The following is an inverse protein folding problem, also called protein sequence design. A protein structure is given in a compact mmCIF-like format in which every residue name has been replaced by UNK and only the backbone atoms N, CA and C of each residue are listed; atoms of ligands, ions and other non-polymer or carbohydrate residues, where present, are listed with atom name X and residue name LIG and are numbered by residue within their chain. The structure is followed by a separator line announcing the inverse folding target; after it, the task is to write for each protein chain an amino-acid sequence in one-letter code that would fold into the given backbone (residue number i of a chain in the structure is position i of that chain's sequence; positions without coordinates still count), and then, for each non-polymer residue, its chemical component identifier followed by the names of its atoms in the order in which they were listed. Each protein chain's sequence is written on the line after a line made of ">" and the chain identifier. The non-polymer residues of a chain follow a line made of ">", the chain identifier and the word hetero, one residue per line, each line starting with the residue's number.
data_IF_511777568910
#
_entry.id   IF_511777568910
#
_cell.length_a   1.000
_cell.length_b   1.000
_cell.length_c   1.000
_cell.angle_alpha   90.00
_cell.angle_beta   90.00
_cell.angle_gamma   90.00
#
_symmetry.space_group_name_H-M   'P 1'
#
loop_
_entity.id
_entity.type
_entity.pdbx_description
1 polymer ?
#
# COMPACT_ATOMS: atom_id res chain seq x y z
N UNK A 1 -8.45 -46.85 11.16
CA UNK A 1 -7.90 -45.84 11.22
C UNK A 1 -8.27 -45.09 10.21
N UNK A 2 -8.71 -45.32 8.95
CA UNK A 2 -9.27 -44.28 7.54
C UNK A 2 -10.93 -43.17 8.21
N UNK A 3 -11.60 -43.93 8.93
CA UNK A 3 -12.60 -43.91 9.21
C UNK A 3 -12.92 -42.35 10.02
N UNK A 4 -11.52 -42.87 11.21
CA UNK A 4 -11.71 -41.58 11.83
C UNK A 4 -10.95 -40.27 11.56
N UNK A 5 -10.21 -40.23 10.53
CA UNK A 5 -9.35 -38.99 9.64
C UNK A 5 -10.46 -38.71 9.10
N UNK A 6 -10.95 -39.38 8.38
CA UNK A 6 -12.04 -38.56 7.49
C UNK A 6 -13.43 -37.69 8.33
N UNK A 7 -13.76 -38.18 9.66
CA UNK A 7 -14.51 -37.57 11.10
C UNK A 7 -14.09 -36.07 11.43
N UNK A 8 -12.60 -36.42 11.85
CA UNK A 8 -11.59 -35.07 11.72
C UNK A 8 -11.40 -34.03 10.99
N UNK A 9 -11.18 -34.72 9.64
CA UNK A 9 -11.32 -33.65 8.43
C UNK A 9 -13.08 -32.96 8.15
N UNK A 10 -13.91 -33.92 8.29
CA UNK A 10 -14.97 -33.25 8.68
C UNK A 10 -15.41 -32.24 9.55
N UNK A 11 -14.94 -32.53 10.87
CA UNK A 11 -15.33 -31.82 12.00
C UNK A 11 -14.36 -30.67 11.77
N UNK A 12 -13.28 -30.72 11.59
CA UNK A 12 -12.20 -29.46 10.73
C UNK A 12 -13.14 -28.49 9.57
N UNK A 13 -13.54 -29.34 8.86
CA UNK A 13 -13.77 -28.16 7.39
C UNK A 13 -15.09 -27.53 7.72
N UNK A 14 -16.21 -27.98 9.12
CA UNK A 14 -17.11 -27.60 9.67
C UNK A 14 -17.16 -26.31 10.39
N UNK A 15 -15.95 -26.66 11.17
CA UNK A 15 -15.39 -25.64 12.17
C UNK A 15 -14.93 -24.13 11.16
N UNK A 16 -14.03 -24.79 10.01
CA UNK A 16 -13.40 -23.97 9.51
C UNK A 16 -14.82 -23.03 8.51
N UNK A 17 -15.76 -23.21 8.31
CA UNK A 17 -17.02 -22.82 7.63
C UNK A 17 -17.50 -21.80 8.45
N UNK A 18 -17.95 -22.69 9.86
CA UNK A 18 -18.48 -21.78 10.95
C UNK A 18 -17.61 -20.71 11.33
N UNK A 19 -16.54 -20.75 11.89
CA UNK A 19 -15.67 -19.46 11.90
C UNK A 19 -15.28 -18.73 11.15
N UNK A 20 -16.05 -18.74 9.55
CA UNK A 20 -16.21 -17.85 8.40
C UNK A 20 -14.96 -17.30 7.72
N UNK A 21 -14.16 -18.51 7.88
CA UNK A 21 -12.42 -17.95 7.77
C UNK A 21 -12.24 -17.78 6.50
N UNK A 22 -12.89 -18.04 5.35
CA UNK A 22 -12.52 -17.94 3.97
C UNK A 22 -13.18 -16.84 3.83
N UNK A 23 -14.31 -15.86 4.55
CA UNK A 23 -14.67 -14.45 4.35
C UNK A 23 -13.09 -13.26 4.58
N UNK A 24 -12.85 -14.06 5.90
CA UNK A 24 -11.80 -12.98 6.69
C UNK A 24 -10.55 -13.08 5.76
N UNK A 25 -10.37 -14.35 5.24
CA UNK A 25 -8.83 -14.03 4.63
C UNK A 25 -9.21 -13.22 3.31
N UNK A 26 -10.44 -13.33 2.68
CA UNK A 26 -10.60 -12.58 1.43
C UNK A 26 -10.85 -11.02 2.04
N UNK A 27 -11.46 -10.89 3.00
CA UNK A 27 -11.19 -9.10 3.21
C UNK A 27 -10.33 -8.88 3.66
N UNK A 28 -9.33 -9.68 4.45
CA UNK A 28 -7.43 -9.19 4.82
C UNK A 28 -6.96 -8.98 3.64
N UNK A 29 -7.28 -9.68 2.56
CA UNK A 29 -6.11 -9.76 1.33
C UNK A 29 -6.75 -8.46 1.33
N UNK A 30 -7.77 -8.29 0.44
CA UNK A 30 -8.68 -6.94 -0.01
C UNK A 30 -8.41 -5.75 0.12
N UNK A 31 -8.38 -5.69 1.56
CA UNK A 31 -7.49 -4.46 2.37
C UNK A 31 -6.62 -4.28 2.60
N UNK A 32 -5.63 -5.51 2.28
CA UNK A 32 -4.16 -5.29 2.15
C UNK A 32 -3.69 -4.94 1.01
N UNK A 33 -4.39 -5.26 -0.23
CA UNK A 33 -4.11 -4.88 -1.47
C UNK A 33 -4.64 -3.68 -1.55
N UNK A 34 -6.11 -3.16 -1.38
CA UNK A 34 -6.34 -2.10 -1.31
C UNK A 34 -5.59 -0.52 -0.98
N UNK A 35 -5.06 -1.09 1.07
CA UNK A 35 -4.11 -0.30 1.22
C UNK A 35 -2.44 -0.31 0.45
N UNK A 36 -1.82 -0.94 -0.85
CA UNK A 36 -1.01 -0.82 -1.47
C UNK A 36 -0.42 0.50 -2.19
N UNK A 37 -1.67 1.21 -2.57
CA UNK A 37 -1.97 2.20 -3.60
C UNK A 37 -1.76 3.55 -2.80
N UNK A 38 -2.57 3.96 -1.92
CA UNK A 38 -1.99 4.59 -0.59
C UNK A 38 -1.23 4.79 -0.50
N UNK A 39 -0.46 3.25 0.10
CA UNK A 39 0.88 3.49 0.97
C UNK A 39 2.02 4.01 -0.03
N UNK A 40 2.03 3.45 -1.32
CA UNK A 40 2.65 4.13 -2.42
C UNK A 40 3.14 5.67 -2.29
N UNK A 41 1.54 6.52 -2.36
CA UNK A 41 1.67 7.58 -2.37
C UNK A 41 2.18 8.63 -1.15
N UNK A 42 1.46 7.58 -0.04
CA UNK A 42 2.26 7.89 1.29
C UNK A 42 3.77 8.25 1.00
N UNK A 43 4.39 7.50 0.34
CA UNK A 43 6.09 6.90 0.54
C UNK A 43 5.90 8.13 -0.56
N UNK A 44 5.77 8.21 -1.63
CA UNK A 44 6.26 9.24 -2.33
C UNK A 44 5.94 10.41 -2.03
N UNK A 45 4.91 10.77 -1.19
CA UNK A 45 5.13 12.23 -0.62
C UNK A 45 6.08 12.54 0.58
N UNK A 46 5.67 11.02 1.52
CA UNK A 46 7.17 11.67 2.53
C UNK A 46 8.44 11.71 1.97
N UNK A 47 8.77 11.22 1.03
CA UNK A 47 10.04 11.40 -0.33
C UNK A 47 10.10 12.96 -0.77
N UNK A 48 8.92 13.36 -1.25
CA UNK A 48 8.74 14.89 -1.60
C UNK A 48 8.85 15.85 -0.67
N UNK A 49 8.39 16.01 0.54
CA UNK A 49 8.72 16.62 1.43
C UNK A 49 10.07 16.76 1.89
N UNK A 50 10.60 15.43 2.16
CA UNK A 50 12.33 15.91 2.47
C UNK A 50 13.21 16.02 1.89
N UNK A 51 12.36 16.03 0.15
CA UNK A 51 13.38 16.59 -1.35
C UNK A 51 13.12 18.19 -0.81
N UNK A 52 11.90 18.24 -0.93
CA UNK A 52 11.37 20.20 -0.41
C UNK A 52 12.58 20.74 0.93
N UNK A 53 12.82 19.85 1.82
CA UNK A 53 13.60 20.43 2.92
C UNK A 53 14.92 20.34 2.72
N UNK A 54 15.32 19.85 1.40
CA UNK A 54 16.88 19.96 1.25
C UNK A 54 17.22 20.16 -0.23
N UNK A 55 17.88 21.32 -0.50
CA UNK A 55 18.19 21.90 -2.06
C UNK A 55 18.85 20.66 -2.55
N UNK A 56 20.16 20.45 -1.99
CA UNK A 56 21.03 19.54 -2.39
C UNK A 56 20.73 18.21 -3.14
N UNK A 57 20.05 17.71 -2.09
CA UNK A 57 19.07 16.38 -1.87
C UNK A 57 18.42 16.54 -3.46
N UNK A 58 17.90 17.71 -3.08
CA UNK A 58 17.00 17.83 -4.49
C UNK A 58 17.32 18.04 -5.94
N UNK A 59 18.84 18.81 -5.72
CA UNK A 59 19.47 18.31 -6.70
C UNK A 59 20.17 17.41 -7.65
N UNK A 60 20.66 16.24 -6.73
CA UNK A 60 21.19 14.97 -6.86
C UNK A 60 19.89 14.09 -7.54
N UNK A 61 18.76 13.96 -7.24
CA UNK A 61 17.95 13.40 -7.39
C UNK A 61 17.39 14.51 -8.99
N UNK A 62 17.47 15.37 -9.39
CA UNK A 62 17.40 15.75 -10.84
C UNK A 62 17.81 15.35 -11.23
N UNK A 63 19.19 15.35 -11.22
CA UNK A 63 20.02 15.02 -11.90
C UNK A 63 20.06 13.60 -11.98
N UNK A 64 19.96 12.79 -11.67
CA UNK A 64 19.53 11.17 -11.65
C UNK A 64 18.09 10.56 -12.56
N UNK A 65 17.08 11.61 -12.27
CA UNK A 65 16.02 12.14 -12.91
C UNK A 65 16.16 12.59 -14.30
N UNK A 66 16.87 13.19 -14.73
CA UNK A 66 17.23 13.80 -15.95
C UNK A 66 17.96 13.06 -17.10
N UNK A 67 19.22 12.12 -16.56
CA UNK A 67 19.78 11.00 -17.06
C UNK A 67 18.77 9.81 -17.26
N UNK A 68 18.10 9.43 -16.32
CA UNK A 68 17.21 7.98 -16.52
C UNK A 68 15.86 8.50 -17.39
N UNK A 69 15.22 10.15 -18.02
CA UNK A 69 14.43 10.22 -18.64
C UNK A 69 15.21 10.64 -20.19
N UNK A 70 16.43 11.20 -20.36
CA UNK A 70 17.16 10.54 -21.08
C UNK A 70 16.94 9.37 -21.21
N UNK A 71 17.71 8.74 -20.78
CA UNK A 71 17.81 7.30 -21.50
C UNK A 71 16.86 6.48 -21.59
N UNK A 72 15.51 6.28 -21.59
CA UNK A 72 13.81 6.00 -21.50
C UNK A 72 13.06 6.80 -22.64
N UNK A 73 13.43 8.28 -22.51
CA UNK A 73 12.54 8.76 -23.11
C UNK A 73 12.97 10.01 -23.38
N UNK A 74 13.89 10.09 -24.48
CA UNK A 74 15.08 11.11 -25.12
C UNK A 74 14.18 12.19 -25.87
N UNK A 75 13.26 11.72 -26.35
CA UNK A 75 12.01 12.96 -27.08
C UNK A 75 11.30 13.72 -26.19
N UNK A 76 11.15 13.59 -24.72
CA UNK A 76 10.62 14.09 -23.73
C UNK A 76 11.38 14.53 -22.40
N UNK A 77 12.79 15.45 -22.66
CA UNK A 77 13.65 15.84 -21.44
C UNK A 77 12.86 16.79 -20.54
N UNK A 78 11.85 17.27 -21.02
CA UNK A 78 10.83 17.84 -20.15
C UNK A 78 10.09 17.74 -18.80
N UNK A 79 10.08 16.07 -18.90
CA UNK A 79 9.59 15.29 -17.87
C UNK A 79 10.16 15.30 -16.58
N UNK A 80 12.08 15.64 -16.46
CA UNK A 80 12.10 15.30 -15.14
C UNK A 80 12.25 16.26 -14.73
N UNK A 81 11.83 17.75 -15.21
CA UNK A 81 11.38 19.01 -14.38
C UNK A 81 10.19 18.53 -13.84
N UNK A 82 9.07 17.76 -14.76
CA UNK A 82 7.57 17.77 -14.09
C UNK A 82 7.28 16.88 -13.08
N UNK A 83 8.43 15.73 -13.12
CA UNK A 83 8.62 15.23 -11.84
C UNK A 83 9.09 15.03 -10.97
N UNK A 84 10.12 15.98 -10.69
CA UNK A 84 10.70 16.70 -9.76
C UNK A 84 9.17 17.96 -8.83
N UNK A 85 8.75 18.58 -9.87
CA UNK A 85 7.74 19.27 -9.71
C UNK A 85 6.21 18.59 -9.18
N UNK A 86 6.08 17.46 -9.67
CA UNK A 86 4.65 16.78 -9.04
C UNK A 86 5.69 16.44 -7.58
N UNK A 87 6.88 15.67 -7.37
CA UNK A 87 7.34 15.19 -5.58
C UNK A 87 7.30 16.58 -5.22
N UNK A 88 8.04 17.73 -5.46
CA UNK A 88 8.33 18.69 -4.18
C UNK A 88 6.93 19.91 -4.42
N UNK A 89 5.64 20.20 -5.42
CA UNK A 89 4.83 20.82 -4.62
C UNK A 89 3.48 19.79 -4.70
N UNK A 90 3.69 18.83 -5.12
CA UNK A 90 2.05 17.75 -5.22
C UNK A 90 2.21 16.80 -4.15
N UNK A 91 3.66 16.63 -3.44
CA UNK A 91 3.64 15.92 -2.16
C UNK A 91 2.80 16.15 -0.91
N UNK A 92 2.64 16.99 -0.54
CA UNK A 92 1.87 17.50 0.53
C UNK A 92 0.47 17.43 0.01
N UNK A 93 -0.60 17.97 -0.40
CA UNK A 93 -1.67 17.32 -0.21
C UNK A 93 -2.08 15.45 -0.51
N UNK A 94 -1.07 14.99 -1.26
CA UNK A 94 -1.37 13.39 -1.74
C UNK A 94 -0.93 12.60 -0.85
N UNK A 95 0.00 12.80 0.18
CA UNK A 95 0.86 12.63 1.81
C UNK A 95 -0.58 12.15 2.64
N UNK A 96 -1.35 13.74 2.52
CA UNK A 96 -2.14 14.00 3.82
C UNK A 96 -3.09 12.96 3.08
N UNK A 97 -4.04 12.96 1.83
CA UNK A 97 -4.92 12.69 1.52
C UNK A 97 -4.51 10.44 1.34
N UNK A 98 -3.29 10.18 1.19
CA UNK A 98 -3.30 8.71 1.11
C UNK A 98 -3.01 8.73 3.07
N UNK A 99 -2.59 9.32 3.22
CA UNK A 99 -2.65 8.98 4.71
C UNK A 99 -4.32 8.66 5.75
N UNK A 100 -4.79 9.88 5.39
CA UNK A 100 -6.33 9.41 5.87
C UNK A 100 -6.92 8.21 4.99
N UNK A 101 -6.84 7.94 3.73
CA UNK A 101 -7.32 6.19 2.89
C UNK A 101 -6.66 5.39 3.77
N UNK A 102 -5.10 5.34 3.88
CA UNK A 102 -4.79 4.15 4.44
C UNK A 102 -5.06 4.17 6.30
N UNK A 103 -5.35 5.32 6.82
CA UNK A 103 -5.95 5.03 7.82
C UNK A 103 -7.24 4.45 8.06
N UNK A 104 -8.45 4.87 6.92
CA UNK A 104 -9.10 3.81 6.85
C UNK A 104 -9.43 2.82 6.14
N UNK A 105 -8.19 2.62 5.02
CA UNK A 105 -8.07 0.54 4.98
C UNK A 105 -7.79 -0.30 5.89
N UNK A 106 -6.68 0.82 6.60
CA UNK A 106 -5.89 -0.13 7.47
C UNK A 106 -7.03 -0.35 8.94
N UNK A 107 -8.12 0.66 9.13
CA UNK A 107 -9.01 0.61 10.31
C UNK A 107 -10.20 -0.53 10.22
N UNK A 108 -10.55 -0.70 9.06
CA UNK A 108 -11.39 -1.73 8.45
C UNK A 108 -10.37 -2.89 8.47
N UNK A 109 -9.15 -2.83 7.68
CA UNK A 109 -8.44 -4.22 8.16
C UNK A 109 -8.79 -4.64 9.59
N UNK A 110 -8.22 -3.81 10.49
CA UNK A 110 -7.95 -4.31 11.96
C UNK A 110 -9.22 -4.77 12.48
N UNK A 111 -10.54 -4.11 12.39
CA UNK A 111 -11.79 -4.37 12.41
C UNK A 111 -12.16 -5.96 11.94
N UNK A 112 -12.20 -6.23 10.82
CA UNK A 112 -12.00 -7.79 9.89
C UNK A 112 -10.95 -8.59 10.83
N UNK A 113 -9.61 -8.40 11.37
CA UNK A 113 -8.86 -8.65 11.88
C UNK A 113 -9.61 -9.44 13.40
N UNK A 114 -10.22 -8.31 14.13
CA UNK A 114 -10.45 -8.69 15.14
C UNK A 114 -11.40 -9.06 15.53
N UNK A 115 -12.44 -9.28 14.82
CA UNK A 115 -13.65 -10.25 14.56
C UNK A 115 -13.31 -11.90 14.32
N UNK A 116 -12.36 -11.78 13.09
CA UNK A 116 -11.91 -12.78 12.87
C UNK A 116 -11.33 -14.14 13.91
N UNK A 117 -10.64 -12.88 15.05
CA UNK A 117 -9.75 -13.30 16.27
C UNK A 117 -11.08 -13.53 17.49
N UNK A 118 -12.17 -13.38 17.08
CA UNK A 118 -12.86 -13.29 18.22
C UNK A 118 -13.02 -12.49 19.28
N UNK A 119 -12.03 -11.41 19.27
CA UNK A 119 -11.42 -10.30 20.37
C UNK A 119 -13.03 -9.37 20.39
N UNK A 120 -13.74 -8.87 19.37
CA UNK A 120 -14.57 -8.45 19.80
C UNK A 120 -16.17 -8.81 18.62
#
# INVERSE_FOLDING_TARGET
>A
MRKRWKALLRRFYRLYQEAHVPFFAAALAYYALLSLMPLLFLLVGLFGFLLSGNPALRNEVFQALTELTLALFPARPEMAQSLLDFLTRGAFPLTLGSGLLLLWSGSNFFAALSYALGLI
#
